data_IF_058745369798
#
_entry.id   IF_058745369798
#
_cell.length_a   1.000
_cell.length_b   1.000
_cell.length_c   1.000
_cell.angle_alpha   90.00
_cell.angle_beta   90.00
_cell.angle_gamma   90.00
#
_symmetry.space_group_name_H-M   'P 1'
#
loop_
_entity.id
_entity.type
_entity.pdbx_description
1 polymer ?
#
# COMPACT_ATOMS: atom_id res chain seq x y z
N UNK A 1 12.41 -13.35 40.23
CA UNK A 1 13.36 -14.55 40.98
C UNK A 1 14.52 -13.39 40.60
N UNK A 2 14.98 -13.02 39.06
CA UNK A 2 16.55 -12.42 39.02
C UNK A 2 16.52 -11.03 39.36
N UNK A 3 15.21 -9.99 39.75
CA UNK A 3 15.49 -8.99 40.42
C UNK A 3 15.27 -8.83 41.90
N UNK A 4 15.01 -10.10 42.45
CA UNK A 4 15.43 -10.35 44.45
C UNK A 4 16.92 -10.15 44.51
N UNK A 5 17.53 -10.48 43.38
CA UNK A 5 19.14 -10.73 43.91
C UNK A 5 19.73 -9.32 43.25
N UNK A 6 19.12 -8.72 42.40
CA UNK A 6 19.95 -7.71 41.81
C UNK A 6 19.08 -6.55 41.41
N UNK A 7 18.67 -5.93 42.90
CA UNK A 7 17.79 -4.48 42.59
C UNK A 7 18.22 -2.79 42.10
N UNK A 8 19.33 -2.99 41.92
CA UNK A 8 19.77 -1.94 41.47
C UNK A 8 19.89 -2.35 39.45
N UNK A 9 19.27 -3.25 39.18
CA UNK A 9 19.46 -3.49 37.93
C UNK A 9 17.99 -3.41 37.52
N UNK A 10 18.13 -3.06 36.05
CA UNK A 10 16.31 -2.37 35.85
C UNK A 10 16.20 -3.44 34.84
N UNK A 11 14.61 -3.65 35.64
CA UNK A 11 13.88 -4.54 35.06
C UNK A 11 13.85 -5.07 33.23
N UNK A 12 14.03 -3.65 32.79
CA UNK A 12 14.13 -3.81 31.05
C UNK A 12 15.09 -4.31 30.99
N UNK A 13 15.86 -4.73 31.37
CA UNK A 13 17.50 -4.84 30.67
C UNK A 13 17.04 -6.89 31.06
N UNK A 14 16.36 -6.91 32.75
CA UNK A 14 16.31 -8.22 33.14
C UNK A 14 15.33 -9.27 31.85
N UNK A 15 14.07 -8.24 31.86
CA UNK A 15 13.41 -8.72 30.90
C UNK A 15 13.79 -9.14 29.10
N UNK A 16 14.77 -8.10 28.73
CA UNK A 16 15.41 -8.13 27.46
C UNK A 16 16.17 -9.63 27.39
N UNK A 17 17.07 -9.57 28.52
CA UNK A 17 18.27 -10.83 28.64
C UNK A 17 17.34 -12.58 28.76
N UNK A 18 16.20 -12.05 29.67
CA UNK A 18 15.45 -13.54 29.80
C UNK A 18 14.61 -13.79 28.67
N UNK A 19 14.55 -13.00 27.70
CA UNK A 19 13.84 -13.36 26.53
C UNK A 19 15.04 -13.70 25.35
N UNK A 20 15.93 -13.21 25.55
CA UNK A 20 17.38 -13.99 25.16
C UNK A 20 17.63 -15.44 24.90
N UNK A 21 17.71 -15.94 26.69
CA UNK A 21 18.49 -16.64 27.48
C UNK A 21 17.30 -17.85 27.45
N UNK A 22 16.11 -17.45 27.91
CA UNK A 22 15.19 -17.99 28.21
C UNK A 22 15.42 -18.52 29.43
N UNK A 23 16.66 -18.25 30.55
CA UNK A 23 17.00 -19.09 31.71
C UNK A 23 17.23 -18.30 32.68
N UNK A 24 16.60 -18.53 34.01
CA UNK A 24 16.98 -17.59 35.09
C UNK A 24 18.36 -17.41 35.57
N UNK A 25 18.82 -18.28 35.64
CA UNK A 25 20.22 -18.74 36.10
C UNK A 25 21.39 -18.58 35.38
N UNK A 26 20.78 -18.68 33.33
CA UNK A 26 22.01 -17.98 32.55
C UNK A 26 21.98 -16.55 32.65
N UNK A 27 20.42 -16.00 32.76
CA UNK A 27 20.66 -14.58 33.34
C UNK A 27 21.41 -13.91 34.49
N UNK A 28 21.59 -14.61 35.45
CA UNK A 28 22.28 -14.31 36.56
C UNK A 28 23.78 -14.36 36.68
N UNK A 29 24.30 -15.38 35.69
CA UNK A 29 25.50 -16.05 35.39
C UNK A 29 25.73 -14.61 34.44
N UNK A 30 25.16 -14.06 33.31
CA UNK A 30 25.85 -12.81 32.53
C UNK A 30 25.60 -12.15 33.39
N UNK A 31 24.89 -11.49 34.18
CA UNK A 31 25.05 -10.53 35.14
C UNK A 31 26.28 -10.15 35.88
N UNK A 32 26.85 -11.39 36.48
CA UNK A 32 27.73 -11.81 37.58
C UNK A 32 29.19 -11.39 36.54
N UNK A 33 29.34 -12.17 35.22
CA UNK A 33 30.18 -12.53 34.44
C UNK A 33 30.79 -10.86 33.97
N UNK A 34 29.58 -10.17 33.29
CA UNK A 34 29.76 -8.72 32.47
C UNK A 34 29.42 -7.47 33.84
N UNK A 35 29.23 -8.03 34.53
CA UNK A 35 29.14 -6.86 35.80
C UNK A 35 27.94 -6.02 35.34
N UNK A 36 27.11 -6.61 34.52
CA UNK A 36 26.02 -5.89 34.27
C UNK A 36 25.28 -6.40 33.27
N UNK A 37 23.84 -6.51 32.75
CA UNK A 37 22.78 -6.92 31.09
C UNK A 37 23.13 -5.44 30.29
N UNK A 38 22.88 -5.50 28.95
CA UNK A 38 22.89 -4.91 27.95
C UNK A 38 21.56 -4.25 27.90
N UNK A 39 21.35 -3.08 27.54
CA UNK A 39 19.81 -2.34 28.17
C UNK A 39 19.55 -2.38 26.53
N UNK A 40 18.43 -3.17 26.47
CA UNK A 40 17.57 -3.00 25.51
C UNK A 40 17.71 -1.64 24.74
N UNK A 41 17.90 -1.87 23.48
CA UNK A 41 17.73 -0.95 22.44
C UNK A 41 16.07 -1.24 22.07
N UNK A 42 15.67 0.30 22.82
CA UNK A 42 13.84 0.47 22.82
C UNK A 42 13.86 0.58 21.40
N UNK A 43 13.64 0.27 20.58
CA UNK A 43 12.94 -0.01 19.54
C UNK A 43 11.62 0.36 19.57
N UNK A 44 11.19 1.82 19.61
CA UNK A 44 9.90 2.14 19.34
C UNK A 44 9.61 1.64 18.55
N UNK A 45 7.98 1.34 18.71
CA UNK A 45 7.34 0.80 17.11
C UNK A 45 7.19 1.53 16.14
N UNK A 46 8.02 2.34 15.44
CA UNK A 46 8.38 3.13 14.56
C UNK A 46 7.70 2.41 13.80
N UNK A 47 6.35 3.39 13.24
CA UNK A 47 5.73 3.26 12.11
C UNK A 47 6.27 3.54 10.95
N UNK A 48 6.51 2.26 10.18
CA UNK A 48 7.88 2.11 9.54
C UNK A 48 8.23 2.95 8.61
N UNK A 49 8.76 4.10 8.75
CA UNK A 49 9.61 5.08 8.07
C UNK A 49 10.71 4.08 7.13
N UNK A 50 10.42 3.98 5.95
CA UNK A 50 11.70 3.24 5.56
C UNK A 50 12.62 4.12 5.36
N UNK A 51 13.75 3.80 6.03
CA UNK A 51 15.11 5.08 6.27
C UNK A 51 15.81 4.67 5.04
N UNK A 52 15.27 5.37 4.08
CA UNK A 52 16.08 4.91 2.89
C UNK A 52 17.03 6.47 2.18
N UNK A 53 18.08 6.33 3.38
CA UNK A 53 19.42 6.76 3.06
C UNK A 53 19.79 6.62 1.73
N UNK A 54 19.60 6.32 0.60
CA UNK A 54 19.97 6.15 -0.34
C UNK A 54 19.02 6.78 -0.97
N UNK A 55 19.56 7.93 -2.10
CA UNK A 55 18.79 9.02 -3.31
C UNK A 55 17.35 8.36 -3.30
N UNK A 56 16.23 8.38 -3.05
CA UNK A 56 15.14 7.95 -3.58
C UNK A 56 14.96 8.57 -4.28
N UNK A 57 14.76 8.19 -5.70
CA UNK A 57 14.38 8.53 -6.89
C UNK A 57 12.79 8.81 -6.44
N UNK A 58 12.15 9.90 -5.94
CA UNK A 58 10.95 10.05 -5.57
C UNK A 58 10.02 9.54 -7.12
N UNK A 59 9.24 8.33 -7.52
CA UNK A 59 8.62 7.92 -7.84
C UNK A 59 7.22 8.22 -7.54
N UNK A 60 6.15 8.61 -8.72
CA UNK A 60 5.01 8.63 -8.29
C UNK A 60 3.98 7.82 -8.33
N UNK A 61 4.32 6.96 -9.04
CA UNK A 61 3.47 5.50 -9.36
C UNK A 61 4.86 4.35 -9.40
N UNK A 62 3.79 3.21 -9.06
CA UNK A 62 4.87 1.50 -9.19
C UNK A 62 5.43 1.63 -10.65
N UNK A 63 4.83 1.68 -11.25
CA UNK A 63 4.67 1.59 -13.17
C UNK A 63 6.13 2.21 -13.44
N UNK A 64 6.09 3.36 -12.97
CA UNK A 64 7.42 4.39 -12.66
C UNK A 64 8.58 3.76 -12.19
N UNK A 65 8.36 3.40 -11.26
CA UNK A 65 9.67 2.60 -10.36
C UNK A 65 9.84 1.06 -11.34
N UNK A 66 9.11 0.57 -11.77
CA UNK A 66 9.38 -0.63 -12.43
C UNK A 66 9.51 -0.04 -14.21
N UNK A 67 9.26 1.06 -14.31
CA UNK A 67 9.59 1.61 -15.97
C UNK A 67 8.44 0.46 -16.53
N UNK A 68 7.47 0.38 -16.61
CA UNK A 68 6.08 -0.26 -17.14
C UNK A 68 4.98 0.48 -17.74
N UNK A 69 5.32 1.65 -17.71
CA UNK A 69 4.44 2.52 -18.83
C UNK A 69 3.73 2.29 -19.96
N UNK A 70 4.56 1.66 -20.90
CA UNK A 70 4.38 1.15 -22.67
C UNK A 70 3.76 -0.08 -22.91
N UNK A 71 3.77 -1.37 -21.51
CA UNK A 71 4.31 -2.14 -21.08
C UNK A 71 2.44 -2.92 -20.97
N UNK A 72 1.75 -2.14 -20.52
CA UNK A 72 0.15 -2.14 -19.92
C UNK A 72 -1.04 -2.90 -21.27
N UNK A 73 -0.21 -2.15 -22.49
CA UNK A 73 -1.48 -2.11 -23.94
C UNK A 73 -0.81 -3.45 -24.66
N UNK A 74 0.12 -3.62 -24.35
CA UNK A 74 0.95 -5.08 -25.25
C UNK A 74 1.29 -6.95 -24.85
N UNK A 75 0.71 -6.63 -23.23
CA UNK A 75 1.37 -7.22 -22.46
C UNK A 75 0.11 -8.34 -21.79
N UNK A 76 -0.96 -8.14 -22.19
CA UNK A 76 -2.13 -8.56 -21.70
C UNK A 76 -1.89 -10.39 -21.46
N UNK A 77 -0.77 -10.83 -22.46
CA UNK A 77 -0.15 -11.95 -22.50
C UNK A 77 0.67 -12.63 -21.95
N UNK A 78 1.24 -12.15 -21.04
CA UNK A 78 2.06 -12.16 -19.91
C UNK A 78 1.95 -13.79 -18.96
N UNK A 79 2.54 -14.47 -19.72
CA UNK A 79 2.07 -16.00 -18.85
C UNK A 79 2.61 -15.72 -17.32
N UNK A 80 1.94 -16.68 -16.48
CA UNK A 80 2.33 -16.91 -14.68
C UNK A 80 4.11 -17.08 -14.82
N UNK A 81 4.74 -16.31 -13.95
CA UNK A 81 6.38 -16.51 -13.80
C UNK A 81 5.95 -17.78 -12.65
N UNK A 82 7.00 -18.71 -13.12
CA UNK A 82 7.23 -19.71 -12.07
C UNK A 82 7.58 -19.61 -11.10
N UNK A 83 6.94 -20.33 -10.07
CA UNK A 83 6.88 -20.37 -8.71
C UNK A 83 8.30 -20.90 -7.90
N UNK A 84 9.51 -20.86 -8.69
CA UNK A 84 10.55 -21.63 -8.49
C UNK A 84 11.82 -20.80 -8.35
N UNK A 85 12.69 -20.79 -7.50
CA UNK A 85 13.55 -20.21 -7.04
C UNK A 85 15.11 -21.02 -7.91
N UNK A 86 15.44 -19.97 -8.72
CA UNK A 86 16.41 -20.87 -9.47
C UNK A 86 17.46 -21.01 -9.00
N UNK A 87 18.73 -21.53 -9.26
CA UNK A 87 20.04 -22.09 -8.47
C UNK A 87 21.07 -21.11 -8.57
N UNK A 88 21.05 -20.37 -9.82
CA UNK A 88 22.03 -19.51 -10.20
C UNK A 88 21.52 -17.95 -9.50
N UNK A 89 22.35 -16.82 -9.42
CA UNK A 89 21.99 -15.91 -8.80
C UNK A 89 21.55 -14.72 -9.54
N UNK A 90 22.20 -14.87 -11.43
CA UNK A 90 21.64 -14.17 -11.71
C UNK A 90 20.32 -13.89 -12.49
N UNK A 91 19.93 -15.46 -12.83
CA UNK A 91 18.56 -15.86 -13.21
C UNK A 91 17.70 -15.99 -12.23
N UNK A 92 17.65 -15.98 -10.82
CA UNK A 92 16.86 -15.86 -9.58
C UNK A 92 16.82 -14.37 -9.74
N UNK A 93 17.72 -13.32 -9.84
CA UNK A 93 17.13 -12.19 -9.92
C UNK A 93 16.05 -11.77 -11.21
N UNK A 94 16.73 -12.31 -12.08
CA UNK A 94 15.64 -11.90 -13.51
C UNK A 94 14.42 -12.75 -13.34
N UNK A 95 14.71 -13.86 -12.82
CA UNK A 95 12.77 -14.80 -12.19
C UNK A 95 12.11 -13.53 -11.26
N UNK A 96 12.52 -13.09 -10.42
CA UNK A 96 12.11 -11.89 -9.22
C UNK A 96 11.90 -10.67 -9.70
N UNK A 97 12.68 -10.26 -11.07
CA UNK A 97 12.49 -8.79 -11.09
C UNK A 97 10.67 -9.62 -12.24
N UNK A 98 10.85 -10.79 -13.19
CA UNK A 98 9.75 -10.75 -13.63
C UNK A 98 8.28 -10.90 -12.97
N UNK A 99 9.02 -11.64 -11.90
CA UNK A 99 7.45 -11.92 -11.02
C UNK A 99 7.15 -10.44 -10.33
N UNK A 100 7.91 -9.62 -9.90
CA UNK A 100 7.37 -8.46 -9.73
C UNK A 100 6.89 -7.70 -10.82
N UNK A 101 7.44 -7.77 -12.11
CA UNK A 101 6.76 -7.15 -13.08
C UNK A 101 4.69 -7.37 -13.53
N UNK A 102 5.14 -9.02 -13.40
CA UNK A 102 3.76 -9.32 -13.44
C UNK A 102 2.42 -9.25 -12.27
N UNK A 103 3.28 -9.06 -11.08
CA UNK A 103 1.98 -8.63 -9.87
C UNK A 103 1.57 -7.41 -9.99
N UNK A 104 2.69 -6.17 -10.44
CA UNK A 104 1.97 -4.91 -10.65
C UNK A 104 0.92 -4.65 -11.82
N UNK A 105 1.58 -5.34 -13.14
CA UNK A 105 0.45 -5.25 -13.89
C UNK A 105 -0.79 -6.48 -13.66
N UNK A 106 -1.02 -7.13 -13.31
CA UNK A 106 -2.34 -7.94 -12.47
C UNK A 106 -2.60 -7.17 -11.40
N UNK A 107 -2.51 -6.35 -10.32
CA UNK A 107 -2.84 -5.41 -9.62
C UNK A 107 -3.82 -4.46 -10.49
N UNK A 108 -2.69 -3.63 -11.30
CA UNK A 108 -3.70 -2.82 -12.29
C UNK A 108 -4.61 -2.88 -12.64
N UNK A 109 -4.75 -4.15 -13.42
CA UNK A 109 -5.81 -4.73 -14.32
C UNK A 109 -6.68 -5.13 -13.03
N UNK A 110 -6.97 -5.75 -11.67
CA UNK A 110 -7.84 -5.93 -11.19
C UNK A 110 -8.11 -4.64 -10.40
N UNK A 111 -7.82 -3.57 -10.22
CA UNK A 111 -8.19 -2.20 -9.89
C UNK A 111 -9.07 -1.39 -10.88
N UNK A 112 -8.26 -1.69 -12.21
CA UNK A 112 -9.34 -0.80 -13.38
C UNK A 112 -10.81 -1.77 -13.47
N UNK A 113 -10.81 -2.94 -13.20
CA UNK A 113 -12.10 -3.73 -12.98
C UNK A 113 -12.78 -3.39 -12.33
N UNK A 114 -12.41 -3.36 -11.19
CA UNK A 114 -13.45 -2.47 -9.48
C UNK A 114 -13.64 -1.09 -9.90
N UNK A 115 -12.76 -0.57 -10.39
CA UNK A 115 -13.15 0.91 -10.92
C UNK A 115 -14.35 1.23 -11.93
N UNK A 116 -14.44 0.44 -12.89
CA UNK A 116 -15.33 -0.04 -13.61
C UNK A 116 -16.79 -0.34 -12.96
N UNK A 117 -17.40 1.01 -12.96
CA UNK A 117 -18.93 0.95 -11.79
C UNK A 117 -19.27 -0.57 -12.15
N UNK A 118 -19.84 -1.02 -11.81
CA UNK A 118 -20.70 -2.35 -11.84
C UNK A 118 -22.42 -1.30 -11.92
N UNK A 119 -22.36 -0.47 -13.07
CA UNK A 119 -23.73 0.01 -13.00
C UNK A 119 -24.78 -1.30 -14.28
N UNK A 120 -25.43 -1.43 -13.49
CA UNK A 120 -26.53 -2.19 -14.72
C UNK A 120 -26.43 -3.96 -14.10
N UNK A 121 -27.01 -4.10 -13.42
CA UNK A 121 -27.59 -5.46 -13.55
C UNK A 121 -28.31 -6.02 -15.20
N UNK A 122 -28.46 -7.32 -15.46
CA UNK A 122 -28.68 -7.39 -17.13
C UNK A 122 -30.64 -7.40 -16.79
N UNK A 123 -31.46 -6.13 -16.63
CA UNK A 123 -32.67 -5.73 -17.19
C UNK A 123 -33.12 -6.45 -18.57
N UNK A 124 -34.30 -7.27 -18.82
CA UNK A 124 -34.44 -7.92 -19.81
C UNK A 124 -34.93 -7.08 -20.73
N UNK A 125 -34.42 -7.38 -22.11
CA UNK A 125 -35.03 -6.63 -23.38
C UNK A 125 -36.30 -6.22 -23.85
N UNK A 126 -36.82 -5.05 -23.78
CA UNK A 126 -37.62 -4.44 -24.06
C UNK A 126 -37.07 -4.16 -25.55
N UNK A 127 -37.61 -4.46 -26.62
CA UNK A 127 -37.44 -4.01 -27.82
C UNK A 127 -38.06 -2.58 -27.71
N UNK A 128 -37.45 -1.96 -28.82
CA UNK A 128 -37.36 -0.18 -29.12
C UNK A 128 -38.44 -0.42 -30.46
N UNK A 129 -39.54 0.14 -29.93
CA UNK A 129 -40.03 0.92 -30.88
C UNK A 129 -39.83 2.23 -32.01
N UNK A 130 -39.94 2.10 -32.70
CA UNK A 130 -39.19 3.40 -33.70
C UNK A 130 -39.57 4.46 -33.58
N UNK A 131 -39.10 6.00 -33.35
CA UNK A 131 -39.31 7.37 -33.48
C UNK A 131 -39.52 7.55 -34.34
N UNK A 132 -41.24 8.30 -34.01
CA UNK A 132 -42.12 8.94 -34.70
C UNK A 132 -41.86 10.36 -34.89
N UNK A 133 -41.62 11.10 -35.88
CA UNK A 133 -40.86 12.29 -35.99
C UNK A 133 -42.03 13.59 -35.98
N UNK A 134 -42.25 14.16 -35.30
CA UNK A 134 -42.64 15.17 -35.46
C UNK A 134 -42.04 17.21 -35.35
N UNK A 135 -42.26 17.51 -36.23
CA UNK A 135 -41.88 18.83 -36.61
C UNK A 135 -42.24 20.02 -35.69
N UNK A 136 -41.66 21.60 -35.49
CA UNK A 136 -41.56 22.28 -34.84
C UNK A 136 -42.39 23.43 -35.18
N UNK A 137 -43.02 24.30 -34.27
CA UNK A 137 -43.73 25.35 -34.42
C UNK A 137 -43.74 26.11 -32.42
N UNK A 138 -43.27 27.30 -31.80
CA UNK A 138 -43.37 28.46 -32.40
C UNK A 138 -43.78 29.16 -31.30
N UNK A 139 -42.88 30.16 -30.53
CA UNK A 139 -43.81 31.09 -29.43
C UNK A 139 -42.35 31.56 -28.70
N UNK A 140 -42.10 32.45 -28.67
CA UNK A 140 -42.04 34.06 -28.19
C UNK A 140 -42.37 34.03 -27.05
N UNK A 141 -41.79 34.42 -26.04
CA UNK A 141 -41.88 36.06 -24.59
C UNK A 141 -40.66 36.07 -24.67
N UNK A 142 -40.64 37.16 -24.46
CA UNK A 142 -39.29 38.35 -24.09
C UNK A 142 -39.45 38.63 -22.73
N UNK A 143 -38.95 38.98 -21.43
CA UNK A 143 -39.02 39.98 -20.28
C UNK A 143 -37.84 39.85 -19.69
N UNK A 144 -36.66 40.04 -19.52
CA UNK A 144 -36.62 41.33 -18.66
C UNK A 144 -36.33 41.32 -16.99
N UNK A 145 -35.76 41.28 -16.34
CA UNK A 145 -35.58 42.04 -14.55
C UNK A 145 -34.34 41.65 -14.03
N UNK A 146 -33.30 42.38 -14.08
CA UNK A 146 -32.34 42.45 -13.03
C UNK A 146 -33.27 42.23 -11.53
N UNK A 147 -32.17 41.55 -10.79
CA UNK A 147 -31.36 42.19 -9.22
C UNK A 147 -30.39 41.29 -8.74
N UNK A 148 -29.03 41.90 -8.96
CA UNK A 148 -28.12 42.09 -7.92
C UNK A 148 -28.52 41.73 -6.21
N UNK A 149 -28.36 41.20 -5.72
CA UNK A 149 -27.48 41.18 -4.23
C UNK A 149 -27.38 39.79 -3.23
N UNK A 150 -25.72 40.46 -2.65
CA UNK A 150 -25.63 39.65 -1.58
C UNK A 150 -25.06 40.97 -0.51
N UNK A 151 -25.09 40.81 0.42
CA UNK A 151 -24.23 40.78 1.42
C UNK A 151 -23.98 39.87 2.75
N UNK A 152 -22.68 39.41 2.92
CA UNK A 152 -21.56 40.42 4.14
C UNK A 152 -21.93 39.20 5.02
N UNK A 153 -21.15 38.66 5.92
CA UNK A 153 -20.63 38.54 6.68
C UNK A 153 -20.48 38.47 8.02
N UNK A 154 -20.67 37.59 8.89
CA UNK A 154 -20.09 36.86 10.17
C UNK A 154 -21.05 37.70 11.45
N UNK A 155 -20.50 37.00 12.64
CA UNK A 155 -19.56 36.61 12.83
C UNK A 155 -20.08 34.79 13.77
#
# INVERSE_FOLDING_TARGET
MVHTLFPLLPTAAITADLQRTGSVETTVDNVNRAGGLPMPVTTMPSSYQPNSSGKHIQYCNLLQRYKLEGYHLIKDTLSEPPKVWETDALKRQEALKKRKEYMVLQARKKLLERQEPQSIDPLPLYPQEPPAQRQPTGGSVTIDSKETTTPTCAP
#
